data_IF_878703922269
#
_entry.id   IF_878703922269
#
_cell.length_a   1.000
_cell.length_b   1.000
_cell.length_c   1.000
_cell.angle_alpha   90.00
_cell.angle_beta   90.00
_cell.angle_gamma   90.00
#
_symmetry.space_group_name_H-M   'P 1'
#
loop_
_entity.id
_entity.type
_entity.pdbx_description
1 polymer ?
#
# COMPACT_ATOMS: atom_id res chain seq x y z
N UNK A 1 30.95 19.49 21.03
CA UNK A 1 31.06 18.22 20.85
C UNK A 1 29.49 17.36 20.35
N UNK A 2 28.10 18.31 20.12
CA UNK A 2 27.35 17.96 19.50
C UNK A 2 27.07 17.39 18.14
N UNK A 3 27.95 17.93 17.13
CA UNK A 3 28.17 17.56 15.80
C UNK A 3 28.84 16.20 15.70
N UNK A 4 29.49 15.67 16.11
CA UNK A 4 29.87 14.13 16.33
C UNK A 4 28.57 12.74 16.48
N UNK A 5 27.69 13.47 17.67
CA UNK A 5 26.69 12.62 18.00
C UNK A 5 25.64 12.28 17.05
N UNK A 6 24.64 13.82 16.31
CA UNK A 6 24.65 13.90 15.39
C UNK A 6 24.50 12.81 14.01
N UNK A 7 25.77 12.90 13.58
CA UNK A 7 26.62 12.25 12.77
C UNK A 7 26.66 10.85 12.44
N UNK A 8 26.44 10.32 13.87
CA UNK A 8 26.80 8.72 14.20
C UNK A 8 25.46 8.15 14.30
N UNK A 9 24.41 8.94 14.56
CA UNK A 9 22.79 8.70 14.66
C UNK A 9 22.33 8.76 12.80
N UNK A 10 22.78 9.40 12.26
CA UNK A 10 22.54 9.33 10.80
C UNK A 10 23.08 8.04 10.43
N UNK A 11 24.37 7.58 10.38
CA UNK A 11 24.98 6.55 9.84
C UNK A 11 24.52 5.51 11.00
N UNK A 12 23.75 5.45 11.62
CA UNK A 12 23.37 4.09 12.97
C UNK A 12 22.25 3.77 11.83
N UNK A 13 20.78 5.05 11.72
CA UNK A 13 19.69 4.69 11.09
C UNK A 13 20.04 4.25 9.05
N UNK A 14 20.85 4.89 8.68
CA UNK A 14 21.37 4.14 7.41
C UNK A 14 21.74 2.95 7.47
N UNK A 15 22.16 2.11 8.27
CA UNK A 15 23.07 0.63 8.77
C UNK A 15 21.53 0.17 8.74
N UNK A 16 20.55 0.59 9.64
CA UNK A 16 18.82 -0.10 9.94
C UNK A 16 17.88 -0.40 8.06
N UNK A 17 18.29 1.29 7.70
CA UNK A 17 17.48 0.73 6.24
C UNK A 17 17.79 -0.14 5.37
N UNK A 18 19.32 -0.15 5.87
CA UNK A 18 20.24 -1.24 4.53
C UNK A 18 19.94 -2.68 5.31
N UNK A 19 19.68 -3.23 6.26
CA UNK A 19 19.44 -4.41 6.84
C UNK A 19 18.01 -4.36 6.43
N UNK A 20 16.78 -3.58 6.86
CA UNK A 20 16.16 -3.76 5.96
C UNK A 20 15.15 -4.02 4.77
N UNK A 21 16.19 -3.49 3.93
CA UNK A 21 16.26 -3.66 2.14
C UNK A 21 16.87 -4.54 2.08
N UNK A 22 17.89 -5.27 2.51
CA UNK A 22 18.37 -6.51 2.57
C UNK A 22 17.03 -7.84 2.95
N UNK A 23 16.71 -7.50 4.18
CA UNK A 23 15.71 -8.37 4.75
C UNK A 23 14.41 -8.25 3.38
N UNK A 24 14.04 -7.11 3.17
CA UNK A 24 13.06 -7.15 2.17
C UNK A 24 13.30 -8.03 0.86
N UNK A 25 14.99 -7.86 0.21
CA UNK A 25 15.25 -8.41 -1.01
C UNK A 25 14.88 -10.13 -1.04
N UNK A 26 15.66 -10.52 0.47
CA UNK A 26 15.41 -12.26 0.68
C UNK A 26 13.88 -12.48 0.59
N UNK A 27 12.93 -11.63 1.61
CA UNK A 27 11.62 -12.34 1.63
C UNK A 27 11.05 -11.94 0.03
N UNK A 28 11.02 -11.07 -0.55
CA UNK A 28 11.04 -11.24 -2.12
C UNK A 28 11.18 -12.07 -3.16
N UNK A 29 12.81 -12.55 -2.87
CA UNK A 29 13.00 -13.79 -3.62
C UNK A 29 12.21 -15.25 -3.53
N UNK A 30 12.05 -15.11 -2.03
CA UNK A 30 11.15 -16.36 -1.31
C UNK A 30 9.98 -16.25 -1.82
N UNK A 31 9.34 -15.17 -2.35
CA UNK A 31 7.76 -14.89 -2.91
C UNK A 31 8.31 -15.21 -4.18
N UNK A 32 9.18 -14.93 -4.93
CA UNK A 32 9.56 -15.21 -6.43
C UNK A 32 9.19 -16.76 -6.14
N UNK A 33 10.07 -17.70 -5.80
CA UNK A 33 10.43 -18.65 -5.74
C UNK A 33 8.63 -19.40 -5.73
N UNK A 34 8.49 -19.44 -4.73
CA UNK A 34 6.91 -20.14 -4.06
C UNK A 34 6.25 -19.62 -4.91
N UNK A 35 6.41 -18.62 -5.61
CA UNK A 35 5.28 -17.93 -7.08
C UNK A 35 5.72 -18.81 -8.00
N UNK A 36 6.96 -18.93 -8.50
CA UNK A 36 7.33 -20.20 -9.38
C UNK A 36 7.34 -21.43 -9.22
N UNK A 37 6.78 -22.23 -8.06
CA UNK A 37 6.45 -23.36 -7.59
C UNK A 37 5.00 -23.58 -7.61
N UNK A 38 4.12 -22.79 -7.31
CA UNK A 38 2.26 -22.60 -7.31
C UNK A 38 2.60 -22.59 -8.93
N UNK A 39 2.84 -21.87 -9.29
CA UNK A 39 2.69 -21.62 -11.27
C UNK A 39 3.17 -23.26 -11.67
N UNK A 40 4.28 -23.66 -11.39
CA UNK A 40 4.65 -25.25 -11.91
C UNK A 40 3.54 -26.49 -11.53
N UNK A 41 2.76 -25.96 -10.43
CA UNK A 41 1.88 -27.03 -9.95
C UNK A 41 0.69 -26.73 -10.32
N UNK A 42 0.60 -25.72 -10.63
CA UNK A 42 -0.72 -25.48 -11.78
C UNK A 42 -0.58 -25.92 -13.11
N UNK A 43 0.48 -25.96 -13.77
CA UNK A 43 0.98 -26.25 -14.85
C UNK A 43 0.88 -27.87 -14.72
N UNK A 44 1.15 -28.40 -14.18
CA UNK A 44 1.48 -29.68 -14.15
C UNK A 44 -0.27 -30.15 -13.60
N UNK A 45 -1.36 -29.55 -13.49
CA UNK A 45 -2.65 -29.51 -12.83
C UNK A 45 -2.86 -30.17 -13.73
N UNK A 46 -2.88 -28.54 -14.51
CA UNK A 46 -3.25 -28.26 -16.17
C UNK A 46 -3.36 -29.60 -17.33
N UNK A 47 -1.81 -30.12 -16.97
CA UNK A 47 -1.06 -31.09 -18.19
C UNK A 47 -2.07 -32.05 -17.64
N UNK A 48 -1.98 -32.28 -16.49
CA UNK A 48 -3.19 -33.86 -16.11
C UNK A 48 -4.50 -33.50 -16.65
N UNK A 49 -5.05 -32.59 -16.42
CA UNK A 49 -6.71 -32.29 -16.61
C UNK A 49 -6.94 -32.37 -18.28
N UNK A 50 -5.70 -32.02 -19.49
CA UNK A 50 -5.46 -32.37 -21.00
C UNK A 50 -5.13 -33.06 -21.43
N UNK A 51 -4.79 -33.81 -20.18
CA UNK A 51 -4.39 -36.04 -20.39
C UNK A 51 -5.89 -36.67 -20.01
N UNK A 52 -6.69 -35.91 -19.50
CA UNK A 52 -7.29 -36.76 -18.98
C UNK A 52 -9.26 -36.17 -19.69
N UNK A 53 -9.20 -35.14 -20.45
CA UNK A 53 -9.80 -34.79 -21.66
C UNK A 53 -9.71 -35.79 -22.60
N UNK A 54 -8.16 -35.72 -23.52
CA UNK A 54 -7.82 -36.71 -24.46
C UNK A 54 -8.59 -38.24 -24.30
N UNK A 55 -8.49 -38.75 -22.83
CA UNK A 55 -9.43 -39.90 -22.56
C UNK A 55 -10.96 -40.09 -22.46
N UNK A 56 -11.52 -38.53 -22.97
CA UNK A 56 -13.04 -38.35 -22.96
C UNK A 56 -13.77 -37.83 -23.53
N UNK A 57 -13.48 -37.88 -24.73
CA UNK A 57 -14.05 -37.56 -26.02
C UNK A 57 -15.32 -37.31 -26.33
N UNK A 58 -16.32 -36.18 -26.20
CA UNK A 58 -17.00 -35.94 -26.47
C UNK A 58 -18.46 -36.43 -25.91
N UNK A 59 -18.99 -35.01 -25.31
CA UNK A 59 -20.62 -35.42 -25.56
C UNK A 59 -20.85 -33.56 -25.35
N UNK A 60 -21.36 -32.72 -26.66
CA UNK A 60 -22.05 -32.05 -26.76
C UNK A 60 -22.83 -31.47 -25.22
N UNK A 61 -23.00 -30.09 -24.64
CA UNK A 61 -23.66 -29.87 -24.01
C UNK A 61 -24.43 -28.06 -24.23
N UNK A 62 -25.35 -28.89 -25.32
CA UNK A 62 -26.38 -27.70 -25.72
C UNK A 62 -26.52 -26.64 -24.50
N UNK A 63 -26.39 -25.21 -24.77
CA UNK A 63 -26.40 -24.21 -23.64
C UNK A 63 -28.41 -24.31 -23.48
N UNK A 64 -28.99 -24.77 -22.48
CA UNK A 64 -29.94 -24.33 -22.16
C UNK A 64 -30.00 -23.37 -21.08
N UNK A 65 -30.13 -21.93 -21.72
CA UNK A 65 -30.91 -20.71 -20.96
C UNK A 65 -32.60 -20.83 -20.11
N UNK A 66 -32.34 -20.88 -19.05
CA UNK A 66 -33.85 -20.93 -18.03
C UNK A 66 -33.79 -19.71 -17.62
N UNK A 67 -34.02 -18.51 -18.41
CA UNK A 67 -34.77 -16.87 -17.65
C UNK A 67 -36.26 -17.63 -17.15
N UNK A 68 -36.99 -17.59 -16.63
CA UNK A 68 -38.44 -17.17 -16.13
C UNK A 68 -39.91 -18.71 -16.08
N UNK A 69 -40.76 -17.45 -15.26
CA UNK A 69 -40.98 -18.69 -14.24
C UNK A 69 -42.77 -18.74 -14.74
N UNK A 70 -43.03 -20.15 -14.84
CA UNK A 70 -44.81 -20.60 -14.77
C UNK A 70 -44.62 -21.96 -14.43
N UNK A 71 -45.90 -21.85 -13.35
CA UNK A 71 -46.86 -23.02 -13.28
C UNK A 71 -46.20 -24.03 -12.45
N UNK A 72 -46.59 -23.56 -10.94
CA UNK A 72 -47.52 -24.23 -9.80
C UNK A 72 -47.52 -25.99 -10.02
N UNK A 73 -47.11 -26.69 -9.10
CA UNK A 73 -47.50 -27.84 -8.49
C UNK A 73 -47.12 -27.36 -7.02
N UNK A 74 -48.31 -26.78 -6.65
CA UNK A 74 -48.33 -26.99 -4.83
C UNK A 74 -49.21 -28.42 -4.47
N UNK A 75 -47.99 -29.48 -4.26
CA UNK A 75 -48.55 -30.92 -3.56
C UNK A 75 -49.00 -30.64 -2.00
N UNK A 76 -50.52 -29.73 -2.04
CA UNK A 76 -51.00 -30.22 -0.40
C UNK A 76 -50.86 -31.57 -0.05
N UNK A 77 -50.69 -31.34 0.98
CA UNK A 77 -50.02 -32.64 2.21
C UNK A 77 -51.96 -33.35 2.01
N UNK A 78 -52.06 -33.65 1.25
CA UNK A 78 -53.75 -34.54 1.35
C UNK A 78 -52.97 -35.85 2.53
N UNK A 79 -52.94 -35.27 3.59
CA UNK A 79 -53.29 -37.02 4.34
C UNK A 79 -53.84 -38.06 3.84
N UNK A 80 -53.65 -38.89 3.37
CA UNK A 80 -53.97 -40.49 2.81
C UNK A 80 -53.86 -41.25 3.75
N UNK A 81 -54.20 -41.29 5.02
CA UNK A 81 -54.68 -41.90 5.91
C UNK A 81 -55.81 -43.29 4.77
N UNK A 82 -54.82 -44.13 4.14
CA UNK A 82 -56.00 -45.45 3.74
C UNK A 82 -55.97 -46.36 4.90
N UNK A 83 -56.87 -45.89 5.50
CA UNK A 83 -57.77 -46.77 6.70
C UNK A 83 -57.44 -48.11 5.67
N UNK A 84 -56.99 -49.11 6.53
CA UNK A 84 -56.77 -50.64 6.66
C UNK A 84 -58.35 -50.84 6.78
N UNK A 85 -59.37 -50.69 6.59
CA UNK A 85 -60.89 -50.85 6.97
C UNK A 85 -61.82 -50.40 5.75
N UNK A 86 -61.93 -52.00 4.80
CA UNK A 86 -62.79 -52.24 3.78
C UNK A 86 -62.56 -53.15 2.93
N UNK A 87 -63.36 -54.12 2.51
CA UNK A 87 -64.37 -54.82 3.54
C UNK A 87 -64.29 -56.13 3.23
N UNK A 88 -64.47 -57.18 4.66
CA UNK A 88 -64.56 -58.88 4.15
C UNK A 88 -65.65 -59.00 2.83
N UNK A 89 -64.25 -59.68 2.31
CA UNK A 89 -65.04 -60.49 0.85
C UNK A 89 -65.68 -61.36 1.23
N UNK A 90 -67.24 -60.36 0.90
CA UNK A 90 -68.49 -61.75 1.36
C UNK A 90 -68.12 -62.60 0.33
N UNK A 91 -68.10 -63.97 0.94
CA UNK A 91 -68.31 -64.67 0.02
C UNK A 91 -69.78 -65.23 0.08
N UNK A 92 -69.66 -64.76 -1.79
CA UNK A 92 -71.44 -64.61 -2.38
C UNK A 92 -71.55 -66.04 -1.79
N UNK A 93 -72.43 -66.31 -0.72
CA UNK A 93 -72.85 -67.68 -0.95
C UNK A 93 -74.32 -67.75 -2.20
N UNK A 94 -73.56 -68.20 -4.13
CA UNK A 94 -75.17 -68.37 -4.69
C UNK A 94 -75.35 -69.60 -3.86
N UNK A 95 -76.43 -69.30 -4.27
CA UNK A 95 -77.70 -70.23 -3.71
C UNK A 95 -77.44 -71.67 -4.28
N UNK A 96 -77.03 -72.24 -3.39
CA UNK A 96 -77.58 -73.73 -3.50
C UNK A 96 -78.70 -74.44 -4.49
N UNK A 97 -79.73 -73.47 -5.05
CA UNK A 97 -80.90 -74.27 -5.76
C UNK A 97 -80.47 -76.20 -6.41
N UNK A 98 -81.66 -76.70 -5.56
CA UNK A 98 -82.19 -77.53 -5.30
C UNK A 98 -81.18 -78.90 -6.41
N UNK A 99 -79.98 -79.06 -5.86
CA UNK A 99 -79.68 -80.27 -7.08
C UNK A 99 -80.35 -81.44 -6.74
N UNK A 100 -81.03 -81.83 -7.45
CA UNK A 100 -81.82 -82.68 -8.37
C UNK A 100 -82.23 -82.67 -9.83
N UNK A 101 -80.22 -82.22 -10.04
CA UNK A 101 -80.16 -81.97 -11.62
C UNK A 101 -79.65 -83.64 -11.91
N UNK A 102 -80.45 -84.16 -12.39
CA UNK A 102 -79.78 -86.12 -13.02
C UNK A 102 -79.03 -86.02 -12.98
N UNK A 103 -78.09 -86.92 -12.61
CA UNK A 103 -76.69 -87.28 -12.50
C UNK A 103 -75.97 -87.79 -13.82
N UNK A 104 -77.42 -88.10 -14.43
CA UNK A 104 -76.92 -88.71 -16.18
C UNK A 104 -77.83 -87.97 -16.74
N UNK A 105 -77.05 -87.73 -18.09
CA UNK A 105 -77.50 -87.24 -19.23
C UNK A 105 -78.33 -88.46 -19.57
N UNK A 106 -79.92 -88.04 -20.01
CA UNK A 106 -80.57 -88.74 -20.68
C UNK A 106 -80.07 -89.80 -21.42
N UNK A 107 -79.37 -89.64 -22.01
CA UNK A 107 -79.54 -90.73 -22.88
C UNK A 107 -78.37 -92.07 -22.79
N UNK A 108 -78.05 -91.77 -20.96
CA UNK A 108 -77.30 -92.80 -20.39
C UNK A 108 -78.16 -93.77 -19.20
N UNK A 109 -79.52 -92.73 -18.62
CA UNK A 109 -80.56 -93.55 -17.96
C UNK A 109 -81.53 -94.56 -18.37
N UNK A 110 -81.00 -95.26 -19.88
CA UNK A 110 -82.03 -96.14 -20.66
C UNK A 110 -80.71 -97.46 -21.17
N UNK A 111 -79.48 -96.99 -19.92
CA UNK A 111 -78.38 -97.94 -20.43
C UNK A 111 -78.34 -99.04 -19.39
N UNK A 112 -77.97 -100.08 -19.52
CA UNK A 112 -77.84 -101.59 -18.22
C UNK A 112 -76.85 -100.66 -16.73
N UNK A 113 -77.73 -101.13 -15.49
CA UNK A 113 -77.07 -100.91 -14.90
C UNK A 113 -75.25 -100.97 -14.22
N UNK A 114 -75.00 -101.68 -15.68
CA UNK A 114 -73.36 -102.07 -15.30
C UNK A 114 -72.83 -100.81 -16.31
N UNK A 115 -73.13 -100.49 -17.69
CA UNK A 115 -72.77 -99.53 -18.24
C UNK A 115 -73.20 -98.26 -17.82
N UNK A 116 -74.10 -97.96 -16.62
CA UNK A 116 -74.23 -97.07 -16.20
C UNK A 116 -73.67 -97.04 -14.98
N UNK A 117 -72.52 -97.34 -14.47
CA UNK A 117 -71.57 -97.53 -13.42
C UNK A 117 -70.15 -97.31 -14.18
N UNK A 118 -70.34 -97.71 -15.53
CA UNK A 118 -68.73 -97.40 -16.30
C UNK A 118 -68.58 -95.96 -16.66
N UNK A 119 -70.14 -95.43 -17.12
CA UNK A 119 -70.05 -94.02 -17.34
C UNK A 119 -70.02 -93.31 -16.03
N UNK A 120 -70.15 -93.22 -15.06
CA UNK A 120 -70.42 -92.94 -13.68
C UNK A 120 -68.90 -92.87 -13.33
N UNK A 121 -68.06 -93.75 -13.23
CA UNK A 121 -66.74 -94.17 -13.32
C UNK A 121 -65.83 -93.31 -14.03
N UNK A 122 -66.38 -92.85 -15.27
CA UNK A 122 -65.27 -92.00 -16.43
C UNK A 122 -65.28 -91.19 -15.96
N UNK A 123 -66.75 -90.61 -15.46
CA UNK A 123 -66.93 -88.89 -15.48
C UNK A 123 -66.52 -88.76 -13.94
N UNK A 124 -66.23 -89.54 -12.77
CA UNK A 124 -65.52 -89.13 -11.55
C UNK A 124 -64.10 -89.54 -11.79
N UNK A 125 -63.18 -89.90 -12.82
CA UNK A 125 -62.06 -90.23 -13.10
C UNK A 125 -61.85 -88.53 -14.03
N UNK A 126 -62.59 -88.13 -14.97
CA UNK A 126 -62.10 -87.28 -15.80
C UNK A 126 -62.56 -85.40 -14.96
N UNK A 127 -63.64 -85.57 -13.83
CA UNK A 127 -63.71 -84.56 -12.84
C UNK A 127 -62.41 -84.77 -11.84
N UNK A 128 -62.07 -85.73 -11.39
CA UNK A 128 -60.96 -86.25 -10.86
C UNK A 128 -59.48 -85.49 -11.41
N UNK A 129 -59.22 -85.57 -12.90
CA UNK A 129 -58.34 -85.14 -13.14
C UNK A 129 -58.93 -83.28 -13.79
N UNK A 130 -59.59 -82.93 -13.78
CA UNK A 130 -59.99 -81.44 -13.84
C UNK A 130 -59.46 -80.90 -12.43
N UNK A 131 -60.26 -81.96 -11.07
CA UNK A 131 -59.92 -80.85 -10.36
C UNK A 131 -58.36 -80.76 -9.91
N UNK A 132 -57.51 -82.21 -10.02
CA UNK A 132 -55.96 -82.25 -10.44
C UNK A 132 -55.39 -80.99 -10.80
N UNK A 133 -56.00 -81.22 -12.62
CA UNK A 133 -55.46 -80.02 -13.19
C UNK A 133 -55.64 -78.56 -12.75
N UNK A 134 -57.24 -78.19 -11.99
CA UNK A 134 -57.10 -76.70 -11.48
C UNK A 134 -56.48 -76.67 -10.24
N UNK A 135 -55.91 -77.53 -9.17
CA UNK A 135 -55.61 -78.05 -8.35
C UNK A 135 -53.77 -77.54 -8.94
N UNK A 136 -53.47 -78.04 -9.58
CA UNK A 136 -52.28 -77.54 -9.83
C UNK A 136 -52.01 -75.79 -10.65
N UNK A 137 -53.03 -75.65 -11.22
CA UNK A 137 -53.10 -74.36 -11.92
C UNK A 137 -52.95 -73.40 -10.47
N UNK A 138 -53.98 -73.60 -9.86
CA UNK A 138 -54.22 -72.78 -8.44
C UNK A 138 -52.89 -72.74 -7.68
N UNK A 139 -51.88 -73.77 -7.37
CA UNK A 139 -50.53 -74.22 -6.79
C UNK A 139 -49.63 -72.95 -7.44
N UNK A 140 -49.60 -73.19 -9.02
CA UNK A 140 -48.99 -72.33 -9.88
C UNK A 140 -48.84 -70.82 -9.69
N UNK A 141 -50.24 -70.69 -9.61
CA UNK A 141 -50.38 -69.01 -9.51
C UNK A 141 -50.12 -68.13 -8.02
N UNK A 142 -50.31 -69.32 -7.13
CA UNK A 142 -49.69 -69.07 -5.28
C UNK A 142 -48.54 -68.75 -5.24
N UNK A 143 -48.00 -69.54 -6.20
CA UNK A 143 -46.16 -70.00 -5.94
C UNK A 143 -46.05 -68.19 -7.04
N UNK A 144 -46.59 -67.74 -8.30
CA UNK A 144 -46.24 -66.99 -8.96
C UNK A 144 -46.97 -65.81 -7.97
N UNK A 145 -47.63 -65.83 -7.54
CA UNK A 145 -48.56 -64.49 -6.52
C UNK A 145 -46.94 -64.31 -5.12
N UNK A 146 -46.43 -65.71 -4.74
CA UNK A 146 -45.17 -65.55 -3.56
C UNK A 146 -44.56 -64.61 -4.27
N UNK A 147 -43.97 -64.85 -5.48
CA UNK A 147 -42.43 -64.69 -6.48
C UNK A 147 -42.85 -62.97 -6.32
N UNK A 148 -44.21 -62.75 -7.29
CA UNK A 148 -44.23 -60.77 -7.73
C UNK A 148 -44.79 -60.46 -6.30
N UNK A 149 -45.24 -61.01 -4.63
CA UNK A 149 -45.24 -60.05 -3.37
C UNK A 149 -43.88 -60.10 -3.24
N UNK A 150 -42.84 -61.02 -3.36
CA UNK A 150 -41.20 -60.81 -2.80
C UNK A 150 -40.66 -59.22 -3.53
N UNK A 151 -40.44 -59.83 -5.23
CA UNK A 151 -40.79 -58.95 -6.12
C UNK A 151 -41.11 -56.99 -5.62
N UNK A 152 -42.54 -56.89 -5.22
CA UNK A 152 -43.04 -55.72 -5.05
C UNK A 152 -42.09 -55.47 -3.68
N UNK A 153 -41.74 -56.40 -2.67
CA UNK A 153 -41.29 -55.92 -1.52
C UNK A 153 -39.75 -55.32 -1.65
N UNK A 154 -39.26 -55.91 -2.39
CA UNK A 154 -37.85 -55.72 -2.61
C UNK A 154 -38.00 -54.39 -3.62
N UNK A 155 -38.53 -54.25 -4.53
CA UNK A 155 -38.71 -52.74 -5.32
C UNK A 155 -39.05 -51.53 -4.28
N UNK A 156 -40.12 -51.68 -3.16
CA UNK A 156 -40.64 -51.24 -2.36
C UNK A 156 -39.09 -50.46 -1.40
N UNK A 157 -38.71 -51.65 -0.62
CA UNK A 157 -37.13 -51.37 -0.30
C UNK A 157 -36.16 -50.84 -0.38
N UNK A 158 -36.01 -51.08 -2.19
CA UNK A 158 -34.82 -50.32 -3.24
C UNK A 158 -35.39 -48.93 -3.28
N UNK A 159 -36.74 -48.32 -3.61
CA UNK A 159 -37.43 -47.28 -3.55
C UNK A 159 -37.18 -46.55 -2.45
N UNK A 160 -37.16 -47.18 -1.44
CA UNK A 160 -37.04 -46.16 0.12
C UNK A 160 -35.31 -45.52 0.04
N UNK A 161 -34.27 -47.06 -0.32
CA UNK A 161 -33.31 -46.21 -0.26
C UNK A 161 -32.76 -45.64 -0.84
N UNK A 162 -33.28 -45.42 -2.08
CA UNK A 162 -33.09 -44.12 -3.03
C UNK A 162 -33.52 -43.31 -2.62
N UNK A 163 -34.91 -43.36 -2.06
CA UNK A 163 -35.37 -41.98 -1.73
C UNK A 163 -34.40 -40.93 -1.04
N UNK A 164 -34.13 -41.98 0.50
CA UNK A 164 -33.23 -41.40 1.51
C UNK A 164 -31.64 -41.12 0.51
N UNK A 165 -31.12 -41.81 0.27
CA UNK A 165 -29.74 -41.04 -0.96
C UNK A 165 -30.08 -39.83 -1.72
N UNK A 166 -31.46 -39.26 -2.34
CA UNK A 166 -31.70 -38.89 -3.16
C UNK A 166 -31.45 -37.73 -2.09
N UNK A 167 -32.48 -37.86 -0.95
CA UNK A 167 -33.04 -36.62 0.16
C UNK A 167 -31.61 -36.41 0.04
N UNK A 168 -30.55 -37.31 0.83
CA UNK A 168 -29.58 -36.47 1.54
C UNK A 168 -28.87 -35.98 0.54
N UNK A 169 -28.27 -36.52 -0.89
CA UNK A 169 -27.55 -35.71 -2.14
C UNK A 169 -28.35 -34.34 -2.66
N UNK A 170 -29.61 -34.43 -2.06
CA UNK A 170 -30.09 -32.56 -2.01
C UNK A 170 -29.86 -32.10 -1.29
N UNK A 171 -29.69 -32.31 0.07
CA UNK A 171 -29.49 -31.31 1.11
C UNK A 171 -27.79 -31.27 1.07
N UNK A 172 -27.04 -31.84 0.41
CA UNK A 172 -25.41 -31.58 -0.01
C UNK A 172 -25.31 -30.66 -0.93
N UNK A 173 -26.23 -30.97 -1.96
CA UNK A 173 -25.73 -29.99 -3.05
C UNK A 173 -26.34 -28.65 -2.71
N UNK A 174 -27.26 -28.10 -1.46
CA UNK A 174 -27.67 -27.24 -1.00
C UNK A 174 -26.63 -26.10 -0.15
N UNK A 175 -26.22 -27.48 0.45
CA UNK A 175 -24.88 -26.79 1.69
C UNK A 175 -23.87 -26.55 0.41
N UNK A 176 -23.44 -27.04 -0.43
CA UNK A 176 -22.74 -26.45 -1.32
C UNK A 176 -22.81 -25.76 -1.92
N UNK A 177 -23.87 -25.43 -2.59
CA UNK A 177 -24.67 -23.92 -3.28
C UNK A 177 -24.14 -23.02 -2.12
N UNK A 178 -24.84 -22.92 -0.95
CA UNK A 178 -24.46 -21.89 0.06
C UNK A 178 -23.60 -21.59 0.45
N UNK A 179 -22.51 -22.17 0.20
CA UNK A 179 -20.62 -22.40 0.54
C UNK A 179 -20.41 -21.61 -0.59
N UNK A 180 -20.36 -22.08 -2.19
CA UNK A 180 -20.34 -21.12 -3.08
C UNK A 180 -20.66 -19.99 -3.16
N UNK A 181 -21.96 -19.70 -3.32
CA UNK A 181 -22.35 -18.18 -2.88
C UNK A 181 -21.80 -17.43 -1.79
N UNK A 182 -21.24 -18.25 -0.87
CA UNK A 182 -21.00 -17.17 0.46
C UNK A 182 -19.11 -16.92 -0.09
N UNK A 183 -18.70 -18.17 -0.87
CA UNK A 183 -17.40 -17.33 -1.36
C UNK A 183 -17.39 -16.62 -2.72
N UNK A 184 -17.93 -16.63 -3.09
CA UNK A 184 -18.30 -15.69 -4.21
C UNK A 184 -18.91 -14.35 -4.15
N UNK A 185 -19.39 -14.10 -2.85
CA UNK A 185 -19.52 -12.77 -2.16
C UNK A 185 -18.31 -12.51 -1.58
N UNK A 186 -17.71 -13.22 -1.28
CA UNK A 186 -16.44 -12.98 -0.35
C UNK A 186 -15.55 -12.27 -1.38
N UNK A 187 -15.08 -13.29 -2.69
CA UNK A 187 -14.36 -12.58 -3.73
C UNK A 187 -14.89 -11.19 -4.26
N UNK A 188 -15.96 -11.43 -4.23
CA UNK A 188 -16.75 -10.26 -4.93
C UNK A 188 -16.00 -8.62 -4.07
N UNK A 189 -16.22 -8.58 -2.64
CA UNK A 189 -15.92 -8.10 -1.80
C UNK A 189 -14.59 -7.52 -1.83
N UNK A 190 -13.64 -8.92 -1.88
CA UNK A 190 -12.17 -8.35 -1.77
C UNK A 190 -11.33 -7.58 -3.11
N UNK A 191 -12.16 -8.11 -4.34
CA UNK A 191 -12.19 -7.52 -5.50
C UNK A 191 -12.38 -5.96 -5.65
N UNK A 192 -13.31 -5.40 -4.69
CA UNK A 192 -14.24 -3.86 -4.70
C UNK A 192 -12.69 -3.89 -3.76
N UNK A 193 -11.90 -3.93 -2.66
CA UNK A 193 -11.02 -3.34 -1.74
C UNK A 193 -9.97 -3.36 -2.19
N UNK A 194 -9.66 -4.33 -3.31
CA UNK A 194 -8.41 -4.29 -4.01
C UNK A 194 -8.10 -3.13 -4.41
N UNK A 195 -9.52 -2.82 -5.66
CA UNK A 195 -9.68 -1.62 -6.39
C UNK A 195 -9.84 -0.85 -5.88
N UNK A 196 -10.19 -0.63 -4.68
CA UNK A 196 -10.01 0.80 -3.86
C UNK A 196 -8.79 0.99 -3.59
N UNK A 197 -7.83 -0.02 -2.32
CA UNK A 197 -6.52 0.35 -2.10
C UNK A 197 -5.38 0.51 -3.68
N UNK A 198 -5.85 0.39 -4.65
CA UNK A 198 -5.47 0.07 -5.94
C UNK A 198 -5.33 2.13 -6.43
N UNK A 199 -6.34 2.28 -6.31
CA UNK A 199 -6.66 4.09 -6.65
C UNK A 199 -6.05 4.73 -5.58
N UNK A 200 -6.13 4.77 -4.26
CA UNK A 200 -5.34 4.97 -2.94
C UNK A 200 -4.20 4.83 -3.42
N UNK A 201 -3.49 3.93 -3.61
CA UNK A 201 -1.87 4.04 -4.25
C UNK A 201 -1.58 4.91 -5.22
N UNK A 202 -2.69 4.60 -6.09
CA UNK A 202 -2.12 5.68 -7.65
C UNK A 202 -2.35 7.42 -6.59
N UNK A 203 -3.58 7.18 -6.09
CA UNK A 203 -3.59 9.04 -5.61
C UNK A 203 -2.49 9.39 -5.03
N UNK A 204 -1.99 8.02 -3.88
CA UNK A 204 -0.70 8.54 -3.08
C UNK A 204 0.42 8.63 -3.90
N UNK A 205 0.60 8.01 -4.81
CA UNK A 205 1.97 8.12 -6.00
C UNK A 205 1.49 9.70 -6.09
N UNK A 206 0.60 10.22 -7.30
CA UNK A 206 0.74 11.12 -7.65
C UNK A 206 0.99 12.66 -6.58
N UNK A 207 0.51 12.56 -5.50
CA UNK A 207 0.59 13.28 -4.42
C UNK A 207 2.16 13.28 -3.99
N UNK A 208 2.76 12.55 -3.95
CA UNK A 208 4.38 12.32 -3.58
C UNK A 208 4.89 12.46 -4.58
N UNK A 209 4.49 13.29 -5.80
CA UNK A 209 5.09 13.18 -6.92
C UNK A 209 5.38 14.44 -7.12
N UNK A 210 3.77 15.47 -7.16
CA UNK A 210 3.77 16.55 -6.73
C UNK A 210 4.85 16.95 -5.34
N UNK A 211 4.47 16.89 -4.58
CA UNK A 211 5.34 17.05 -3.23
C UNK A 211 7.03 17.43 -3.77
N UNK A 212 7.44 16.36 -4.53
CA UNK A 212 8.87 16.10 -5.22
C UNK A 212 8.83 17.22 -5.46
N UNK A 213 8.35 18.01 -6.61
CA UNK A 213 8.46 18.98 -7.21
C UNK A 213 8.14 20.72 -6.92
N UNK A 214 7.45 19.79 -5.82
CA UNK A 214 7.48 21.01 -5.04
C UNK A 214 8.92 21.35 -3.86
N UNK A 215 9.00 20.04 -3.22
CA UNK A 215 10.59 20.24 -2.89
C UNK A 215 11.53 20.82 -3.31
N UNK A 216 11.49 20.23 -4.33
CA UNK A 216 12.85 20.78 -5.33
C UNK A 216 12.88 22.30 -5.77
N UNK A 217 11.60 21.97 -6.15
CA UNK A 217 11.63 24.04 -5.74
C UNK A 217 11.71 25.29 -4.84
N UNK A 218 11.22 24.60 -3.77
CA UNK A 218 11.99 25.16 -2.22
C UNK A 218 13.46 25.18 -2.21
N UNK A 219 13.76 23.93 -2.06
CA UNK A 219 14.92 23.87 -2.11
C UNK A 219 15.89 24.81 -3.24
N UNK A 220 15.74 25.12 -4.33
CA UNK A 220 16.26 25.64 -5.22
C UNK A 220 16.25 27.30 -4.81
N UNK A 221 14.92 27.86 -4.14
CA UNK A 221 14.78 29.26 -3.58
C UNK A 221 15.41 29.56 -2.62
N UNK A 222 15.40 28.35 -1.38
CA UNK A 222 16.75 28.13 -0.45
C UNK A 222 17.85 28.54 -0.81
N UNK A 223 18.66 27.77 -1.75
CA UNK A 223 19.93 27.48 -2.14
C UNK A 223 20.21 29.44 -2.26
N UNK A 224 19.40 29.59 -3.51
CA UNK A 224 19.70 31.06 -3.98
C UNK A 224 19.66 31.63 -2.51
N UNK A 225 18.87 31.98 -1.86
CA UNK A 225 18.90 33.03 -0.55
C UNK A 225 20.17 32.56 0.21
N UNK A 226 20.61 31.50 0.04
CA UNK A 226 21.53 31.52 0.92
C UNK A 226 23.46 31.91 0.38
N UNK A 227 22.92 31.52 -0.84
CA UNK A 227 24.19 32.46 -1.90
C UNK A 227 24.00 33.83 -2.23
N UNK A 228 23.00 34.11 -1.88
CA UNK A 228 23.01 35.69 -1.52
C UNK A 228 23.66 36.19 -0.15
N UNK A 229 22.87 34.92 0.67
CA UNK A 229 23.39 35.36 2.18
C UNK A 229 25.24 35.43 2.17
N UNK A 230 25.44 34.39 1.81
CA UNK A 230 26.88 34.05 1.46
C UNK A 230 27.87 35.77 1.14
N UNK A 231 27.13 35.98 -0.46
CA UNK A 231 27.70 37.05 -1.06
C UNK A 231 27.41 38.49 -0.86
N UNK A 232 26.45 38.89 0.52
CA UNK A 232 26.50 39.59 1.51
C UNK A 232 27.36 39.93 2.46
N UNK A 233 27.77 38.85 3.49
CA UNK A 233 28.63 38.48 4.33
C UNK A 233 29.86 38.95 3.75
N UNK A 234 30.40 38.79 2.65
CA UNK A 234 31.78 38.35 1.72
C UNK A 234 31.68 40.21 1.77
N UNK A 235 30.74 40.55 1.15
CA UNK A 235 30.58 42.12 0.86
C UNK A 235 30.66 42.74 2.07
N UNK A 236 30.41 42.72 3.35
CA UNK A 236 30.34 43.39 4.41
C UNK A 236 31.91 43.08 5.25
N UNK A 237 32.55 42.11 4.59
CA UNK A 237 34.11 41.52 5.49
C UNK A 237 34.67 42.79 4.66
N UNK A 238 35.09 42.83 3.45
CA UNK A 238 35.43 43.69 2.75
C UNK A 238 35.11 45.16 3.16
N UNK A 239 34.09 45.41 2.84
CA UNK A 239 33.34 46.59 3.74
C UNK A 239 34.00 47.07 4.82
N UNK A 240 34.33 46.11 5.99
CA UNK A 240 34.92 46.02 7.17
C UNK A 240 36.29 46.18 7.38
N UNK A 241 37.32 45.64 6.23
CA UNK A 241 38.40 45.45 6.14
C UNK A 241 39.26 46.46 5.49
N UNK A 242 38.20 47.31 4.27
CA UNK A 242 38.82 48.92 4.06
C UNK A 242 38.40 49.81 4.84
N UNK A 243 37.69 50.06 6.24
CA UNK A 243 37.37 50.68 6.65
C UNK A 243 38.37 50.46 7.71
N UNK A 244 38.77 49.64 8.07
CA UNK A 244 40.29 49.56 9.11
C UNK A 244 41.27 49.99 8.47
N UNK A 245 41.86 49.51 7.66
CA UNK A 245 43.16 49.83 6.66
C UNK A 245 42.86 51.56 6.12
N UNK A 246 41.49 52.01 5.87
CA UNK A 246 41.12 53.72 5.80
C UNK A 246 41.34 54.39 6.94
N UNK A 247 40.78 53.32 8.23
CA UNK A 247 40.80 54.41 9.79
C UNK A 247 42.66 54.04 10.20
N UNK A 248 42.99 53.33 9.80
CA UNK A 248 45.08 53.27 9.94
C UNK A 248 45.77 54.03 9.46
N UNK A 249 45.33 53.97 7.88
CA UNK A 249 46.21 55.14 6.79
C UNK A 249 45.73 56.94 7.28
N UNK A 250 44.27 56.88 8.18
CA UNK A 250 44.40 57.84 8.39
C UNK A 250 45.37 58.66 9.67
N UNK A 251 45.12 57.79 10.50
CA UNK A 251 45.87 57.63 11.81
C UNK A 251 47.42 57.78 11.64
N UNK A 252 48.00 57.12 10.80
CA UNK A 252 49.31 57.45 10.13
C UNK A 252 49.62 58.71 9.77
N UNK A 253 48.86 59.25 8.68
CA UNK A 253 48.55 60.39 7.96
C UNK A 253 48.31 61.90 9.37
N UNK A 254 47.68 61.78 10.24
CA UNK A 254 47.49 62.37 11.40
C UNK A 254 49.04 62.14 12.41
N UNK A 255 49.35 61.67 13.11
CA UNK A 255 50.22 61.08 13.74
C UNK A 255 51.58 61.69 11.91
N UNK A 256 51.85 61.94 11.69
CA UNK A 256 52.53 62.47 11.02
C UNK A 256 52.58 64.20 11.29
N UNK A 257 51.26 64.85 10.77
CA UNK A 257 51.17 66.16 10.61
C UNK A 257 51.39 66.42 12.05
N UNK A 258 51.40 65.37 12.81
CA UNK A 258 51.63 66.13 14.38
C UNK A 258 52.99 66.26 14.70
N UNK A 259 53.59 65.56 13.99
CA UNK A 259 55.60 65.12 14.28
C UNK A 259 55.79 66.25 13.27
N UNK A 260 54.82 66.60 12.38
CA UNK A 260 55.70 67.81 11.38
C UNK A 260 55.18 69.19 12.27
N UNK A 261 53.62 69.34 12.93
CA UNK A 261 53.31 70.53 13.49
C UNK A 261 54.44 71.05 14.75
N UNK A 262 54.57 69.71 15.45
CA UNK A 262 55.37 70.01 16.45
C UNK A 262 57.15 70.33 16.17
N UNK A 263 57.52 69.60 14.99
CA UNK A 263 59.31 70.64 14.14
C UNK A 263 58.75 71.75 14.04
N UNK A 264 57.18 72.44 13.16
CA UNK A 264 57.39 73.73 12.76
C UNK A 264 57.69 74.74 13.94
N UNK A 265 56.18 74.34 15.10
CA UNK A 265 56.28 75.16 16.19
C UNK A 265 58.41 75.61 16.86
N UNK A 266 58.91 74.03 17.26
CA UNK A 266 60.56 74.64 16.73
C UNK A 266 61.17 75.28 16.78
N UNK A 267 61.03 75.26 15.37
CA UNK A 267 61.92 75.94 13.92
C UNK A 267 60.78 78.00 14.50
N UNK A 268 59.99 77.74 14.74
CA UNK A 268 59.04 79.16 14.86
C UNK A 268 59.65 79.62 16.28
N UNK A 269 59.87 78.75 17.56
CA UNK A 269 60.30 79.36 18.94
C UNK A 269 61.78 79.75 18.63
N UNK A 270 62.62 78.76 18.17
CA UNK A 270 63.89 79.08 17.58
C UNK A 270 64.82 80.35 16.67
N UNK A 271 63.56 80.46 15.52
CA UNK A 271 63.50 81.79 14.65
C UNK A 271 63.25 83.44 15.42
N UNK A 272 61.71 83.15 16.38
CA UNK A 272 61.94 84.00 17.24
C UNK A 272 63.07 84.29 18.25
N UNK A 273 63.40 83.85 18.68
CA UNK A 273 64.82 83.60 19.73
C UNK A 273 66.07 83.77 19.08
N UNK A 274 65.96 83.96 17.64
CA UNK A 274 67.49 84.35 17.15
C UNK A 274 66.63 85.87 17.00
N UNK A 275 65.62 85.91 16.30
CA UNK A 275 65.33 87.74 15.81
C UNK A 275 65.54 88.70 17.19
N UNK A 276 65.22 88.14 18.32
CA UNK A 276 65.11 88.67 19.71
C UNK A 276 66.82 89.06 20.19
N UNK A 277 67.33 87.89 19.81
CA UNK A 277 68.78 88.26 20.19
C UNK A 277 69.34 89.07 18.54
N UNK A 278 68.67 89.34 17.93
CA UNK A 278 69.37 89.92 16.50
C UNK A 278 69.62 91.62 16.82
N UNK A 279 67.88 91.75 17.61
CA UNK A 279 67.13 93.17 18.22
C UNK A 279 67.91 93.57 18.75
N UNK A 280 68.47 92.43 20.29
CA UNK A 280 69.38 93.12 21.24
C UNK A 280 70.76 93.96 20.71
N UNK A 281 71.27 92.79 19.76
CA UNK A 281 72.58 93.11 19.19
C UNK A 281 73.06 94.58 18.34
N UNK A 282 71.15 94.63 17.67
CA UNK A 282 71.16 95.85 17.09
C UNK A 282 71.46 97.12 17.78
N UNK A 283 70.50 96.82 19.11
CA UNK A 283 70.52 98.01 19.93
C UNK A 283 71.61 98.22 20.79
N UNK A 284 72.81 97.41 21.13
CA UNK A 284 73.78 97.13 21.46
C UNK A 284 75.07 97.94 20.52
N UNK A 285 75.12 97.71 19.24
CA UNK A 285 75.48 98.13 18.25
C UNK A 285 75.32 99.62 17.74
N UNK A 286 73.61 100.26 18.32
CA UNK A 286 73.64 101.37 17.94
C UNK A 286 74.25 102.36 18.94
N UNK A 287 73.84 101.65 20.28
CA UNK A 287 74.94 102.66 21.76
C UNK A 287 76.28 102.40 21.29
N UNK A 288 76.56 101.60 21.01
CA UNK A 288 78.28 101.98 20.58
C UNK A 288 78.61 102.80 19.42
N UNK A 289 77.56 102.92 18.67
CA UNK A 289 77.79 103.54 17.15
C UNK A 289 77.97 105.01 18.30
N UNK A 290 76.71 105.16 18.62
CA UNK A 290 76.56 106.71 19.31
C UNK A 290 78.15 106.86 20.37
N UNK A 291 77.95 106.29 21.31
CA UNK A 291 79.39 106.22 21.80
C UNK A 291 80.59 106.76 21.30
N UNK A 292 81.09 105.70 20.05
CA UNK A 292 82.57 106.34 19.43
C UNK A 292 82.35 107.56 18.66
N UNK A 293 81.24 107.81 17.99
CA UNK A 293 80.38 109.73 17.24
C UNK A 293 80.31 110.51 19.05
N UNK A 294 80.30 110.57 20.12
CA UNK A 294 80.70 111.56 21.15
C UNK A 294 81.94 111.57 21.44
N UNK A 295 82.93 110.40 21.35
CA UNK A 295 83.78 110.26 21.84
C UNK A 295 85.21 110.84 20.73
N UNK A 296 84.57 111.00 19.37
CA UNK A 296 85.32 111.74 18.22
C UNK A 296 84.74 113.19 18.39
N UNK A 297 83.68 113.26 18.80
CA UNK A 297 83.55 114.85 18.76
C UNK A 297 84.48 115.48 19.87
N UNK A 298 84.43 115.13 20.86
CA UNK A 298 85.30 115.02 21.92
C UNK A 298 86.69 115.22 21.81
N UNK A 299 87.42 114.12 20.98
CA UNK A 299 88.91 113.96 20.34
C UNK A 299 89.15 115.55 19.73
N UNK A 300 88.23 116.14 18.51
CA UNK A 300 87.81 117.14 18.03
C UNK A 300 88.11 118.36 18.79
N UNK A 301 87.46 118.24 19.50
CA UNK A 301 87.28 119.69 20.82
C UNK A 301 88.55 119.63 21.47
N UNK A 302 88.79 118.41 21.85
CA UNK A 302 90.52 118.26 22.70
C UNK A 302 91.12 118.89 21.56
N UNK A 303 91.71 118.17 20.22
CA UNK A 303 92.58 118.86 19.24
C UNK A 303 92.77 120.54 19.13
N UNK A 304 90.92 121.10 18.43
CA UNK A 304 91.14 122.09 18.40
C UNK A 304 91.43 123.33 20.02
N UNK A 305 91.28 122.65 21.07
CA UNK A 305 91.38 123.57 22.30
C UNK A 305 92.86 123.13 22.41
N UNK A 306 93.77 122.22 22.21
CA UNK A 306 95.47 122.24 21.91
C UNK A 306 95.85 123.20 20.93
N UNK A 307 95.67 123.13 19.87
CA UNK A 307 95.68 124.02 18.97
C UNK A 307 95.57 125.45 19.09
N UNK A 308 94.56 125.63 19.88
CA UNK A 308 94.50 127.34 20.31
C UNK A 308 94.92 127.35 21.78
N UNK A 309 95.88 126.77 22.44
CA UNK A 309 96.91 126.45 23.25
C UNK A 309 98.13 126.80 22.95
N UNK A 310 98.79 126.17 22.01
CA UNK A 310 99.56 126.14 21.11
C UNK A 310 100.08 127.74 20.29
N UNK A 311 98.46 128.13 19.87
CA UNK A 311 98.89 129.79 19.36
C UNK A 311 99.05 130.50 20.67
N UNK A 312 99.51 129.91 21.38
CA UNK A 312 99.67 130.98 22.77
C UNK A 312 101.26 131.03 22.79
N UNK A 313 101.85 129.79 22.51
CA UNK A 313 103.66 129.09 22.45
C UNK A 313 104.25 129.69 21.24
N UNK A 314 103.26 130.18 20.59
CA UNK A 314 104.12 130.78 18.96
C UNK A 314 104.06 132.23 18.63
N UNK A 315 104.17 133.12 19.79
CA UNK A 315 104.31 134.81 19.96
C UNK A 315 105.51 134.75 19.53
N UNK A 316 105.85 135.27 17.79
CA UNK A 316 107.00 136.01 17.45
C UNK A 316 107.18 137.18 17.99
N UNK A 317 108.54 137.45 19.04
CA UNK A 317 108.68 138.73 19.13
C UNK A 317 108.81 139.69 18.40
#
# INVERSE_FOLDING_TARGET
MLRRTLQSNSSSASRDLQAKEEQYRILNAQLEEKTAQLLKEADEVLVLGEKNEESQGASDFEELNVLAPANDCRIKGDDSSIDKDGPGEQIYHEDNGNFDEDILPGPADKLSQKAQNRYLKAKVRVLQEEVQKMSSQLNNYHDDNARLTKRVQELEEERNRLHRVTTSHSAQVDKVKKSLNEARTHCDVLEAERNTLRKEGESTKRTMNQQATELKSTTTRLQRALEETERLKQELDKMRSSTRDNVDSMKHTIEQLMTDNRRLERQKTELITAFKKQLRLIDVLRRQKMLIEASKCLQLTEEEFLKALDWQTTSPS
#
